data_IF_887504377962
#
_entry.id   IF_887504377962
#
_cell.length_a   1.000
_cell.length_b   1.000
_cell.length_c   1.000
_cell.angle_alpha   90.00
_cell.angle_beta   90.00
_cell.angle_gamma   90.00
#
_symmetry.space_group_name_H-M   'P 1'
#
loop_
_entity.id
_entity.type
_entity.pdbx_description
1 polymer ?
#
# COMPACT_ATOMS: atom_id res chain seq x y z
N UNK A 1 35.25 15.20 6.88
CA UNK A 1 34.63 15.40 5.85
C UNK A 1 32.94 15.05 6.33
N UNK A 2 32.34 16.16 6.33
CA UNK A 2 30.34 16.26 6.89
C UNK A 2 29.75 15.31 5.63
N UNK A 3 29.26 14.20 5.95
CA UNK A 3 28.77 13.70 5.43
C UNK A 3 27.13 13.14 5.34
N UNK A 4 26.04 13.58 4.40
CA UNK A 4 24.76 13.55 4.16
C UNK A 4 24.56 12.41 3.71
N UNK A 5 23.47 10.91 3.90
CA UNK A 5 22.43 10.72 3.41
C UNK A 5 21.22 10.97 2.81
N UNK A 6 21.35 11.16 1.94
CA UNK A 6 19.51 11.14 0.94
C UNK A 6 18.93 9.92 0.17
N UNK A 7 17.17 10.07 0.74
CA UNK A 7 17.11 9.85 -0.60
C UNK A 7 16.56 10.09 -1.78
N UNK A 8 16.81 9.17 -2.73
CA UNK A 8 16.88 9.69 -3.71
C UNK A 8 16.38 8.87 -5.46
N UNK A 9 15.43 9.75 -5.64
CA UNK A 9 14.62 8.65 -6.82
C UNK A 9 14.85 9.44 -7.90
N UNK A 10 15.91 10.17 -8.50
CA UNK A 10 16.22 10.92 -9.50
C UNK A 10 15.49 11.85 -10.06
N UNK A 11 14.49 11.83 -9.44
CA UNK A 11 13.23 12.93 -9.58
C UNK A 11 14.15 14.89 -9.87
N UNK A 12 12.93 15.57 -10.24
CA UNK A 12 13.51 16.99 -9.52
C UNK A 12 13.27 17.15 -8.03
N UNK A 13 12.75 17.25 -7.82
CA UNK A 13 12.90 17.63 -6.00
C UNK A 13 14.18 17.14 -4.99
N UNK A 14 13.88 15.68 -5.64
CA UNK A 14 15.27 15.21 -4.63
C UNK A 14 16.73 15.37 -5.33
N UNK A 15 16.80 15.89 -6.97
CA UNK A 15 18.00 16.14 -7.44
C UNK A 15 18.49 17.44 -7.09
N UNK A 16 17.56 18.94 -7.01
CA UNK A 16 17.66 19.90 -6.06
C UNK A 16 18.14 19.97 -4.56
N UNK A 17 18.03 18.96 -3.98
CA UNK A 17 18.36 18.48 -2.52
C UNK A 17 19.87 18.67 -2.88
N UNK A 18 20.44 18.14 -3.59
CA UNK A 18 22.20 18.05 -4.04
C UNK A 18 22.94 19.15 -3.52
N UNK A 19 22.61 19.76 -4.44
CA UNK A 19 23.68 20.88 -4.65
C UNK A 19 23.12 21.80 -2.57
N UNK A 20 22.07 22.14 -2.78
CA UNK A 20 21.67 22.89 -1.52
C UNK A 20 22.36 21.95 -0.12
N UNK A 21 22.48 20.42 -0.08
CA UNK A 21 23.56 20.24 1.17
C UNK A 21 24.79 20.48 0.91
N UNK A 22 25.41 20.88 0.03
CA UNK A 22 27.02 21.48 -0.27
C UNK A 22 27.16 22.55 0.02
N UNK A 23 25.92 23.74 -0.46
CA UNK A 23 26.48 24.87 -0.74
C UNK A 23 25.69 25.60 0.72
N UNK A 24 24.66 25.05 1.29
CA UNK A 24 23.39 25.65 2.11
C UNK A 24 23.76 24.88 3.56
N UNK A 25 24.02 23.79 3.57
CA UNK A 25 24.17 22.98 4.88
C UNK A 25 25.50 22.75 4.96
N UNK A 26 26.29 22.84 4.35
CA UNK A 26 27.65 22.79 4.34
C UNK A 26 28.55 21.39 4.42
N UNK A 27 27.92 20.40 3.66
CA UNK A 27 28.25 18.89 3.72
C UNK A 27 29.27 18.88 2.66
N UNK A 28 30.63 18.09 2.89
CA UNK A 28 31.45 17.59 1.63
C UNK A 28 31.03 16.47 0.66
N UNK A 29 30.14 15.93 1.65
CA UNK A 29 29.92 13.88 0.87
C UNK A 29 28.51 13.97 1.13
N UNK A 30 27.82 13.51 -0.47
CA UNK A 30 26.87 13.20 -0.42
C UNK A 30 26.97 11.84 -0.66
N UNK A 31 25.89 10.89 0.39
CA UNK A 31 25.41 9.53 -0.27
C UNK A 31 23.81 9.35 -0.96
N UNK A 32 23.89 8.78 -1.73
CA UNK A 32 22.26 8.92 -2.06
C UNK A 32 21.84 7.43 -1.84
N UNK A 33 20.39 7.26 -1.64
CA UNK A 33 20.23 6.18 -1.69
C UNK A 33 18.83 6.11 -2.27
N UNK A 34 18.47 4.86 -3.38
CA UNK A 34 17.35 4.42 -4.33
C UNK A 34 17.29 3.30 -3.53
N UNK A 35 16.34 2.71 -2.82
CA UNK A 35 16.07 1.49 -2.87
C UNK A 35 14.30 1.32 -3.79
N UNK A 36 14.65 0.23 -4.00
CA UNK A 36 14.11 -0.40 -5.21
C UNK A 36 13.31 -1.37 -4.48
N UNK A 37 11.44 -0.77 -4.49
CA UNK A 37 10.39 -1.49 -4.03
C UNK A 37 9.38 -1.81 -5.37
N UNK A 38 9.84 -1.69 -6.13
CA UNK A 38 9.07 -2.37 -7.86
C UNK A 38 9.05 -1.00 -8.68
N UNK A 39 9.62 0.03 -8.48
CA UNK A 39 10.28 0.64 -9.82
C UNK A 39 10.92 -0.13 -10.82
N UNK A 40 10.28 0.54 -12.36
CA UNK A 40 11.07 0.15 -13.26
C UNK A 40 12.79 0.25 -13.66
N UNK A 41 13.32 -0.81 -13.75
CA UNK A 41 15.03 -0.91 -13.64
C UNK A 41 15.34 -0.06 -14.50
N UNK A 42 15.12 0.70 -15.75
CA UNK A 42 15.41 1.83 -16.19
C UNK A 42 15.14 3.40 -15.39
N UNK A 43 14.72 3.00 -14.27
CA UNK A 43 14.49 4.44 -13.95
C UNK A 43 14.85 4.40 -12.20
N UNK A 44 15.51 3.58 -11.97
CA UNK A 44 16.74 3.31 -11.45
C UNK A 44 18.03 3.33 -11.67
N UNK A 45 18.64 3.16 -13.16
CA UNK A 45 19.65 2.98 -13.65
C UNK A 45 20.05 4.77 -14.03
N UNK A 46 18.61 5.39 -14.29
CA UNK A 46 19.04 7.21 -14.44
C UNK A 46 19.15 7.87 -13.21
N UNK A 47 19.00 6.94 -12.30
CA UNK A 47 18.78 7.92 -11.24
C UNK A 47 20.44 7.64 -10.51
N UNK A 48 20.51 6.61 -10.84
CA UNK A 48 22.14 6.04 -10.57
C UNK A 48 23.23 6.59 -11.21
N UNK A 49 22.70 6.92 -12.29
CA UNK A 49 24.10 7.99 -13.24
C UNK A 49 23.65 9.01 -12.98
N UNK A 50 22.53 9.70 -12.81
CA UNK A 50 22.18 11.19 -11.89
C UNK A 50 22.95 11.72 -10.88
N UNK A 51 22.83 10.77 -10.07
CA UNK A 51 23.63 10.59 -8.41
C UNK A 51 25.08 10.53 -9.05
N UNK A 52 25.98 9.72 -9.64
CA UNK A 52 26.62 10.02 -10.53
C UNK A 52 27.61 11.17 -11.05
N UNK A 53 26.84 11.30 -11.94
CA UNK A 53 27.05 13.22 -12.66
C UNK A 53 27.22 13.93 -11.55
N UNK A 54 26.36 14.19 -10.70
CA UNK A 54 26.46 15.10 -9.39
C UNK A 54 27.34 15.00 -8.09
N UNK A 55 28.77 14.17 -8.70
CA UNK A 55 29.28 13.62 -8.00
C UNK A 55 29.19 12.84 -6.93
N UNK A 56 27.91 12.47 -6.41
CA UNK A 56 27.39 11.22 -5.26
C UNK A 56 28.15 10.17 -4.96
N UNK A 57 28.11 9.33 -3.97
CA UNK A 57 28.31 8.16 -3.26
C UNK A 57 26.85 7.23 -4.01
N UNK A 58 26.49 6.20 -4.64
CA UNK A 58 25.73 5.72 -4.86
C UNK A 58 25.01 4.08 -4.60
N UNK A 59 23.64 4.57 -3.37
CA UNK A 59 23.84 3.01 -3.66
C UNK A 59 22.36 2.73 -4.12
N UNK A 60 21.91 1.62 -5.02
CA UNK A 60 21.11 0.86 -4.86
C UNK A 60 20.68 -0.16 -3.87
N UNK A 61 19.21 -0.43 -3.19
CA UNK A 61 19.05 -1.94 -2.69
C UNK A 61 17.78 -1.96 -3.31
N UNK A 62 18.10 -3.62 -3.84
CA UNK A 62 16.50 -3.67 -4.15
C UNK A 62 16.17 -4.78 -3.38
N UNK A 63 15.00 -4.12 -2.95
CA UNK A 63 13.91 -4.61 -1.77
C UNK A 63 12.82 -5.83 -2.59
N UNK A 64 12.47 -5.60 -3.95
CA UNK A 64 11.23 -6.32 -4.55
C UNK A 64 10.84 -7.40 -3.59
N UNK A 65 11.57 -8.07 -2.94
CA UNK A 65 10.99 -9.65 -2.68
C UNK A 65 11.01 -9.77 -1.21
N UNK A 66 11.55 -8.67 -0.75
CA UNK A 66 10.96 -7.90 1.05
C UNK A 66 10.08 -7.49 1.02
N UNK A 67 9.94 -6.74 0.11
CA UNK A 67 8.46 -5.79 0.49
C UNK A 67 6.89 -6.66 -0.44
N UNK A 68 7.22 -7.52 -1.12
CA UNK A 68 6.31 -8.49 -1.51
C UNK A 68 6.47 -9.34 -0.42
N UNK A 69 7.36 -9.93 0.61
CA UNK A 69 6.80 -10.84 1.25
C UNK A 69 6.36 -10.14 2.52
N UNK A 70 7.31 -9.65 2.99
CA UNK A 70 6.89 -8.70 4.26
C UNK A 70 6.30 -7.73 4.96
N UNK A 71 5.79 -6.82 3.58
CA UNK A 71 4.91 -5.99 3.84
C UNK A 71 3.68 -5.89 2.97
N UNK A 72 3.72 -6.70 1.71
CA UNK A 72 2.74 -6.50 0.89
C UNK A 72 1.66 -8.05 1.45
N UNK A 73 2.63 -9.13 1.59
CA UNK A 73 1.65 -10.05 2.14
C UNK A 73 0.66 -10.22 3.79
N UNK A 74 1.88 -8.89 4.47
CA UNK A 74 1.29 -8.57 5.67
C UNK A 74 -0.13 -7.74 5.56
N UNK A 75 -0.03 -6.72 4.12
CA UNK A 75 -1.09 -5.97 4.49
C UNK A 75 -2.19 -6.90 3.57
N UNK A 76 -2.17 -7.74 3.19
CA UNK A 76 -3.35 -8.70 2.71
C UNK A 76 -3.42 -9.50 3.72
N UNK A 77 -2.86 -9.97 4.74
CA UNK A 77 -3.56 -11.07 6.00
C UNK A 77 -4.31 -9.79 6.90
N UNK A 78 -3.92 -8.45 6.98
CA UNK A 78 -4.80 -7.91 7.88
C UNK A 78 -6.02 -6.89 6.97
N UNK A 79 -5.96 -7.07 5.91
CA UNK A 79 -7.06 -6.88 4.77
C UNK A 79 -6.72 -5.28 4.66
N UNK A 80 -5.06 -4.63 4.39
CA UNK A 80 -5.54 -3.36 4.54
C UNK A 80 -5.43 -2.53 3.27
N UNK A 81 -7.11 -1.58 4.33
CA UNK A 81 -7.51 -0.36 3.38
C UNK A 81 -7.70 0.53 4.36
N UNK A 82 -7.56 2.15 3.99
CA UNK A 82 -7.40 3.07 4.74
C UNK A 82 -8.60 3.58 3.70
N UNK A 83 -9.67 3.81 3.89
CA UNK A 83 -10.89 4.41 3.12
C UNK A 83 -11.10 3.91 1.20
N UNK A 84 -10.78 2.80 1.20
CA UNK A 84 -10.86 2.30 -0.39
C UNK A 84 -9.27 2.27 -0.75
N UNK A 85 -8.38 2.70 -0.07
CA UNK A 85 -6.79 3.06 -0.63
C UNK A 85 -6.04 1.80 0.14
N UNK A 86 -5.56 1.02 -0.84
CA UNK A 86 -5.28 -0.17 -0.41
C UNK A 86 -3.11 -0.17 -0.04
N UNK A 87 -2.85 1.05 0.65
CA UNK A 87 -2.06 1.26 1.38
C UNK A 87 -0.58 1.00 0.32
N UNK A 88 -0.52 1.63 -0.53
CA UNK A 88 0.80 0.88 -1.22
C UNK A 88 1.90 1.92 -0.70
N UNK A 89 1.77 3.06 -1.08
CA UNK A 89 2.99 3.63 -0.42
C UNK A 89 3.42 4.01 0.48
N UNK A 90 2.63 3.61 1.65
CA UNK A 90 2.52 3.66 2.81
C UNK A 90 3.46 2.46 3.57
N UNK A 91 2.97 2.00 3.09
CA UNK A 91 3.91 0.25 3.56
C UNK A 91 5.31 0.19 3.21
N UNK A 92 5.35 0.74 2.04
CA UNK A 92 6.72 1.16 1.47
C UNK A 92 8.01 1.86 2.28
N UNK A 93 7.28 3.05 2.72
CA UNK A 93 8.30 3.65 3.50
C UNK A 93 8.84 3.17 4.54
N UNK A 94 8.36 2.39 5.62
CA UNK A 94 8.77 2.05 6.43
C UNK A 94 10.11 0.93 6.06
N UNK A 95 10.19 0.10 5.12
CA UNK A 95 11.24 -0.28 4.17
C UNK A 95 12.26 -0.01 4.07
N UNK A 96 11.82 1.56 3.45
CA UNK A 96 12.96 2.31 2.74
C UNK A 96 13.47 3.04 3.60
N UNK A 97 13.11 3.27 5.03
CA UNK A 97 13.83 4.09 5.85
C UNK A 97 14.75 2.74 6.86
N UNK A 98 14.21 1.47 7.21
CA UNK A 98 14.99 0.51 7.65
C UNK A 98 16.11 0.66 6.87
N UNK A 99 16.28 -0.13 5.74
CA UNK A 99 17.19 -0.22 4.66
C UNK A 99 18.30 1.23 4.47
N UNK A 100 17.67 2.46 4.33
CA UNK A 100 18.31 3.32 4.61
C UNK A 100 19.42 3.82 5.73
N UNK A 101 18.60 3.37 6.68
CA UNK A 101 19.26 3.05 8.21
C UNK A 101 20.72 2.30 8.01
N UNK A 102 20.64 1.45 7.70
CA UNK A 102 22.00 0.58 7.20
C UNK A 102 23.13 1.18 6.60
N UNK A 103 22.81 1.87 5.43
CA UNK A 103 23.49 2.87 4.68
C UNK A 103 23.97 3.56 5.54
N UNK A 104 23.05 4.89 6.22
CA UNK A 104 23.24 5.86 6.85
C UNK A 104 24.51 5.41 8.12
N UNK A 105 24.28 4.26 9.07
CA UNK A 105 25.16 3.63 9.58
C UNK A 105 26.45 3.17 8.77
N UNK A 106 26.69 2.49 7.90
CA UNK A 106 27.54 2.40 6.96
C UNK A 106 28.36 3.13 6.73
N UNK A 107 28.36 4.51 6.52
CA UNK A 107 28.79 5.13 5.74
C UNK A 107 28.98 6.41 6.70
N UNK A 108 28.79 6.69 8.09
CA UNK A 108 29.01 7.23 9.03
C UNK A 108 27.98 8.40 8.38
N UNK A 109 27.13 8.77 8.19
CA UNK A 109 26.43 9.80 8.22
C UNK A 109 26.22 10.81 9.17
N UNK A 110 26.27 11.99 9.38
CA UNK A 110 26.36 12.51 10.65
C UNK A 110 24.30 13.53 9.92
N UNK A 111 24.10 13.17 8.98
CA UNK A 111 22.65 13.65 9.20
C UNK A 111 21.75 12.59 7.33
N UNK A 112 20.63 12.54 7.34
CA UNK A 112 19.76 12.34 6.78
C UNK A 112 19.01 13.18 6.14
N UNK A 113 18.83 12.99 4.76
CA UNK A 113 18.16 14.48 3.70
C UNK A 113 16.71 13.45 3.07
N UNK A 114 15.58 14.30 3.22
CA UNK A 114 14.57 14.07 2.10
C UNK A 114 13.92 14.54 1.57
N UNK A 115 13.13 14.73 0.27
CA UNK A 115 12.76 15.69 -0.38
C UNK A 115 11.32 16.00 -0.43
N UNK A 116 11.16 15.47 0.72
CA UNK A 116 9.79 15.71 0.59
C UNK A 116 8.98 16.63 1.24
N UNK A 117 7.61 17.28 0.71
CA UNK A 117 7.08 18.65 0.56
C UNK A 117 6.20 18.82 1.90
N UNK A 118 5.63 19.64 2.56
CA UNK A 118 5.26 19.78 4.21
C UNK A 118 3.66 19.21 3.73
N UNK A 119 3.67 19.20 2.40
CA UNK A 119 1.69 18.99 1.83
C UNK A 119 1.73 17.25 2.05
N UNK A 120 2.76 16.46 1.94
CA UNK A 120 2.36 14.89 1.50
C UNK A 120 2.47 14.14 3.06
N UNK A 121 2.09 12.97 3.25
CA UNK A 121 2.08 12.08 4.25
C UNK A 121 3.36 11.35 3.98
N UNK A 122 4.39 11.55 3.17
CA UNK A 122 5.48 10.48 3.29
C UNK A 122 6.39 11.10 4.30
N UNK A 123 6.92 12.79 4.65
CA UNK A 123 7.78 13.08 5.72
C UNK A 123 7.18 12.89 6.89
N UNK A 124 6.22 12.11 7.29
CA UNK A 124 5.68 11.80 8.87
C UNK A 124 6.30 10.28 8.79
N UNK A 125 6.39 9.20 7.55
CA UNK A 125 6.28 7.98 7.08
C UNK A 125 7.87 7.82 7.15
N UNK A 126 8.61 8.50 6.69
CA UNK A 126 10.23 8.65 6.14
C UNK A 126 11.01 8.99 8.03
N UNK A 127 10.37 10.21 8.09
CA UNK A 127 10.75 10.85 9.34
C UNK A 127 10.49 10.00 10.81
N UNK A 128 9.51 9.34 10.69
CA UNK A 128 9.54 8.16 12.12
C UNK A 128 9.86 7.27 11.79
N UNK A 129 10.01 6.48 10.68
CA UNK A 129 11.05 5.09 10.67
C UNK A 129 12.17 5.52 10.75
N UNK A 130 12.92 7.03 10.07
CA UNK A 130 14.40 6.94 10.45
C UNK A 130 14.57 7.45 11.92
N UNK A 131 13.43 8.03 12.68
CA UNK A 131 14.17 8.10 14.12
C UNK A 131 13.83 6.80 15.03
N UNK A 132 13.07 5.78 14.43
CA UNK A 132 13.15 4.30 14.94
C UNK A 132 14.77 3.59 14.98
N UNK A 133 15.11 3.94 13.56
CA UNK A 133 15.79 3.18 13.19
C UNK A 133 17.75 3.97 12.76
N UNK A 134 17.77 4.95 12.86
CA UNK A 134 19.06 5.39 12.72
C UNK A 134 19.68 6.01 14.63
N UNK A 135 20.48 6.19 14.84
CA UNK A 135 21.61 6.91 16.34
C UNK A 135 20.59 8.01 16.20
N UNK A 136 20.24 8.14 17.66
CA UNK A 136 19.60 9.82 17.93
C UNK A 136 20.51 11.23 17.14
N UNK A 137 21.43 11.07 17.21
CA UNK A 137 22.61 12.34 16.86
C UNK A 137 22.44 12.48 15.66
N UNK A 138 21.82 11.57 14.45
CA UNK A 138 21.99 11.57 13.15
C UNK A 138 20.58 12.70 12.73
N UNK A 139 21.07 13.85 12.23
CA UNK A 139 20.03 15.11 11.74
C UNK A 139 19.11 14.32 11.04
N UNK A 140 17.88 15.15 10.68
CA UNK A 140 16.90 14.97 9.92
C UNK A 140 16.72 16.42 9.06
N UNK A 141 17.17 16.22 7.82
CA UNK A 141 16.79 17.21 7.02
C UNK A 141 15.87 17.16 5.67
N UNK A 142 14.91 18.84 5.54
CA UNK A 142 14.01 18.62 4.88
C UNK A 142 13.80 19.90 3.95
N UNK A 143 14.64 19.86 3.11
CA UNK A 143 15.22 21.30 2.27
C UNK A 143 13.82 21.76 1.64
N UNK A 144 12.69 20.68 0.87
CA UNK A 144 11.45 21.18 0.18
C UNK A 144 10.62 21.51 0.95
N UNK A 145 10.34 21.63 2.29
CA UNK A 145 9.83 21.66 3.53
C UNK A 145 9.88 22.50 3.98
N UNK A 146 11.28 22.84 3.92
CA UNK A 146 11.83 24.30 4.59
C UNK A 146 11.69 25.43 3.66
N UNK A 147 11.99 25.59 2.60
CA UNK A 147 12.15 26.29 1.35
C UNK A 147 10.97 26.64 0.40
N UNK A 148 9.84 25.53 1.06
CA UNK A 148 8.47 26.21 0.41
C UNK A 148 8.44 26.50 -1.00
N UNK A 149 9.52 25.53 -2.37
CA UNK A 149 9.31 25.91 -3.40
C UNK A 149 8.07 25.83 -4.17
N UNK A 150 8.04 26.86 -5.25
CA UNK A 150 7.17 26.18 -6.60
C UNK A 150 7.90 25.29 -7.37
N UNK A 151 7.37 24.36 -8.26
CA UNK A 151 8.00 23.65 -9.56
C UNK A 151 8.48 24.54 -9.94
N UNK A 152 8.47 25.63 -10.53
CA UNK A 152 9.07 26.87 -11.30
C UNK A 152 9.86 27.22 -11.11
N UNK A 153 10.11 27.36 -9.62
CA UNK A 153 11.48 27.60 -8.73
C UNK A 153 12.51 26.56 -9.14
N UNK A 154 12.56 25.64 -8.53
CA UNK A 154 13.08 24.20 -8.52
C UNK A 154 13.71 23.73 -10.23
N UNK A 155 12.95 23.85 -11.16
CA UNK A 155 13.00 23.85 -12.36
C UNK A 155 13.88 25.09 -12.75
N UNK A 156 14.01 26.48 -12.19
CA UNK A 156 14.87 27.58 -12.51
C UNK A 156 16.28 26.92 -11.74
N UNK A 157 16.59 26.93 -10.78
CA UNK A 157 17.25 26.13 -9.76
C UNK A 157 18.28 25.42 -10.31
N UNK A 158 17.26 24.17 -10.60
CA UNK A 158 17.75 23.15 -11.38
C UNK A 158 19.05 23.84 -12.48
N UNK A 159 18.54 24.44 -13.70
CA UNK A 159 18.65 24.63 -14.50
C UNK A 159 20.41 26.20 -14.11
N UNK A 160 20.14 26.76 -13.54
CA UNK A 160 21.50 27.57 -12.57
C UNK A 160 22.38 26.74 -12.05
N UNK A 161 22.16 25.44 -11.48
CA UNK A 161 23.11 24.48 -11.35
C UNK A 161 23.36 23.51 -11.59
N UNK A 162 22.97 23.44 -13.35
CA UNK A 162 23.33 22.94 -13.72
C UNK A 162 23.15 20.76 -13.94
N UNK A 163 22.03 20.40 -12.74
CA UNK A 163 21.24 19.71 -12.77
C UNK A 163 20.55 18.97 -13.88
N UNK A 164 21.07 17.46 -14.15
CA UNK A 164 20.63 16.62 -15.65
C UNK A 164 19.04 16.39 -14.61
N UNK A 165 18.49 17.22 -15.20
CA UNK A 165 16.77 16.79 -15.40
C UNK A 165 16.51 16.91 -16.75
N UNK A 166 15.43 15.57 -16.72
CA UNK A 166 14.83 15.60 -18.11
C UNK A 166 13.17 15.82 -17.78
N UNK A 167 13.37 16.86 -16.58
CA UNK A 167 11.47 17.24 -16.38
C UNK A 167 11.12 18.59 -17.66
N UNK A 168 10.30 18.32 -18.36
CA UNK A 168 9.37 19.38 -19.02
C UNK A 168 8.26 19.82 -18.05
N UNK A 169 7.50 21.15 -18.33
CA UNK A 169 6.56 21.33 -17.70
C UNK A 169 5.43 20.54 -18.10
N UNK A 170 5.43 19.70 -19.40
CA UNK A 170 4.31 19.17 -19.85
C UNK A 170 3.93 17.84 -18.78
N UNK A 171 5.16 17.29 -17.93
CA UNK A 171 4.43 16.45 -17.06
C UNK A 171 3.46 16.54 -16.04
N UNK A 172 2.21 16.97 -16.68
CA UNK A 172 1.24 17.54 -15.75
C UNK A 172 0.68 16.82 -14.14
N UNK A 173 1.48 15.43 -14.04
CA UNK A 173 0.71 14.62 -13.17
C UNK A 173 2.17 14.23 -12.41
N UNK A 174 1.65 13.88 -11.26
CA UNK A 174 2.92 13.67 -9.68
C UNK A 174 2.70 11.87 -9.82
N UNK A 175 3.08 11.10 -10.10
CA UNK A 175 3.21 9.86 -10.03
C UNK A 175 4.16 9.22 -9.44
N UNK A 176 3.68 8.07 -8.12
CA UNK A 176 4.59 7.57 -7.32
C UNK A 176 4.07 5.73 -7.34
N UNK A 177 5.23 5.19 -7.90
CA UNK A 177 4.92 3.97 -8.03
C UNK A 177 5.33 2.68 -7.26
N UNK A 178 4.92 1.76 -6.88
CA UNK A 178 5.97 0.31 -6.31
C UNK A 178 5.39 -0.78 -6.82
N UNK A 179 5.88 -1.97 -6.36
CA UNK A 179 4.97 -3.28 -6.70
C UNK A 179 3.78 -3.29 -6.17
N UNK A 180 3.20 -2.47 -5.18
CA UNK A 180 1.41 -2.90 -5.12
C UNK A 180 0.78 -1.85 -5.93
N UNK A 181 1.02 -0.79 -5.64
CA UNK A 181 -0.02 0.15 -6.32
C UNK A 181 1.22 1.69 -6.96
N UNK A 182 0.01 2.62 -7.46
CA UNK A 182 0.42 3.28 -8.21
C UNK A 182 -0.49 4.57 -7.96
N UNK A 183 -0.01 5.52 -7.87
CA UNK A 183 -0.91 6.49 -7.55
C UNK A 183 -0.53 7.51 -8.24
N UNK A 184 -1.53 8.81 -8.68
CA UNK A 184 -1.49 9.65 -9.69
C UNK A 184 -2.11 10.59 -9.19
N UNK A 185 -1.57 12.26 -8.97
CA UNK A 185 -1.91 13.07 -8.29
C UNK A 185 -1.31 14.43 -9.28
N UNK A 186 -2.55 15.34 -8.69
CA UNK A 186 -1.74 17.04 -9.19
C UNK A 186 -2.42 17.34 -10.27
N UNK A 187 -2.29 18.79 -11.28
CA UNK A 187 -2.54 19.25 -11.91
C UNK A 187 -4.09 19.65 -12.33
N UNK A 188 -4.61 19.00 -13.16
CA UNK A 188 -6.84 19.29 -13.51
C UNK A 188 -6.84 17.97 -12.41
N UNK A 189 -6.24 17.15 -12.13
CA UNK A 189 -7.10 16.11 -10.98
C UNK A 189 -6.97 16.67 -10.11
N UNK A 190 -6.93 17.79 -9.33
CA UNK A 190 -6.88 18.29 -8.24
C UNK A 190 -8.42 19.37 -8.66
N UNK A 191 -9.08 19.18 -9.15
CA UNK A 191 -10.66 19.25 -9.83
C UNK A 191 -11.35 18.58 -9.28
N UNK A 192 -12.20 17.97 -8.03
CA UNK A 192 -12.75 16.87 -8.01
C UNK A 192 -13.88 16.24 -9.05
N UNK A 193 -13.95 17.09 -10.16
CA UNK A 193 -15.48 17.06 -10.69
C UNK A 193 -14.31 16.90 -12.38
N UNK A 194 -13.56 16.95 -12.43
CA UNK A 194 -12.68 16.91 -13.66
C UNK A 194 -12.25 15.52 -13.79
N UNK A 195 -12.95 14.53 -15.25
CA UNK A 195 -12.67 13.25 -15.19
C UNK A 195 -11.33 12.66 -15.30
N UNK A 196 -10.55 11.64 -14.52
CA UNK A 196 -9.44 11.32 -14.77
C UNK A 196 -9.32 10.88 -16.76
N UNK A 197 -8.37 11.46 -17.20
CA UNK A 197 -7.74 10.79 -18.97
C UNK A 197 -7.55 9.39 -18.84
N UNK A 198 -7.88 8.77 -19.59
CA UNK A 198 -7.71 7.10 -19.81
C UNK A 198 -5.88 6.74 -20.02
N UNK A 199 -5.15 8.09 -20.74
CA UNK A 199 -3.82 8.22 -20.67
C UNK A 199 -2.86 7.95 -19.55
N UNK A 200 -3.54 8.43 -17.82
CA UNK A 200 -3.15 8.62 -17.30
C UNK A 200 -2.73 6.94 -16.27
N UNK A 201 -3.88 6.30 -17.18
CA UNK A 201 -3.62 4.45 -16.61
C UNK A 201 -3.01 3.72 -17.24
N UNK A 202 -1.57 3.00 -16.78
CA UNK A 202 -0.78 2.19 -17.62
C UNK A 202 -1.15 0.48 -17.29
N UNK A 203 -1.59 0.16 -15.74
CA UNK A 203 -1.35 -0.97 -15.34
C UNK A 203 -2.74 -1.41 -15.61
N UNK A 204 -4.01 -1.17 -15.57
CA UNK A 204 -5.25 -1.25 -15.89
C UNK A 204 -5.33 -1.04 -17.14
N UNK A 205 -6.38 -1.77 -18.63
CA UNK A 205 -7.02 -1.55 -19.30
C UNK A 205 -8.39 -0.85 -18.90
N UNK A 206 -8.74 0.30 -20.05
CA UNK A 206 -9.83 0.63 -20.04
C UNK A 206 -11.27 -0.59 -20.28
N UNK A 207 -12.10 -0.05 -19.65
CA UNK A 207 -13.60 -1.03 -19.71
C UNK A 207 -13.52 -1.34 -21.34
N UNK A 208 -13.51 -0.72 -21.74
CA UNK A 208 -13.30 -1.19 -23.69
C UNK A 208 -12.70 -1.65 -24.26
N UNK A 209 -11.18 -1.69 -23.52
CA UNK A 209 -10.03 -2.45 -24.12
C UNK A 209 -9.47 -3.41 -23.33
N UNK A 210 -10.59 -4.11 -22.41
CA UNK A 210 -10.39 -5.12 -21.39
C UNK A 210 -11.44 -6.20 -21.75
N UNK A 211 -10.65 -7.30 -21.62
CA UNK A 211 -11.20 -8.79 -22.60
C UNK A 211 -13.09 -9.09 -22.31
N UNK A 212 -13.15 -9.38 -23.33
CA UNK A 212 -14.85 -10.07 -24.00
C UNK A 212 -15.41 -10.78 -23.42
N UNK A 213 -14.31 -11.63 -23.16
CA UNK A 213 -14.53 -12.92 -21.77
C UNK A 213 -14.52 -12.89 -20.48
N UNK A 214 -15.35 -13.72 -19.75
CA UNK A 214 -14.82 -13.25 -18.07
C UNK A 214 -13.67 -14.63 -17.70
N UNK A 215 -12.76 -13.78 -17.31
CA UNK A 215 -11.55 -14.74 -16.79
C UNK A 215 -11.69 -14.86 -15.62
N UNK A 216 -12.06 -16.64 -15.36
CA UNK A 216 -12.10 -16.99 -13.89
C UNK A 216 -10.09 -17.57 -13.54
N UNK A 217 -10.40 -17.29 -11.91
CA UNK A 217 -9.04 -17.48 -11.45
C UNK A 217 -9.29 -18.22 -9.77
N UNK A 218 -8.62 -19.46 -10.02
CA UNK A 218 -8.56 -19.56 -8.54
C UNK A 218 -7.32 -19.58 -7.61
N UNK A 219 -7.56 -18.47 -6.72
CA UNK A 219 -6.07 -18.07 -5.59
C UNK A 219 -6.20 -19.63 -4.42
N UNK A 220 -4.92 -19.72 -4.33
CA UNK A 220 -4.86 -20.21 -3.04
C UNK A 220 -3.74 -19.75 -1.92
N UNK A 221 -4.69 -20.13 -0.76
CA UNK A 221 -3.95 -18.89 0.38
C UNK A 221 -3.40 -19.93 1.27
N UNK A 222 -2.19 -19.65 1.84
CA UNK A 222 -1.90 -20.80 2.90
C UNK A 222 -1.96 -19.64 4.31
N UNK A 223 -2.12 -19.89 5.06
CA UNK A 223 -1.83 -19.02 6.18
C UNK A 223 -2.19 -17.24 6.31
N UNK A 224 -3.12 -17.30 5.34
CA UNK A 224 -3.57 -15.90 5.05
C UNK A 224 -2.05 -14.98 3.87
N UNK A 225 -1.74 -16.12 3.33
CA UNK A 225 -0.48 -15.97 2.27
C UNK A 225 -1.19 -15.96 0.89
N UNK A 226 -1.32 -15.22 -0.03
CA UNK A 226 -1.36 -16.32 -1.39
C UNK A 226 -0.25 -17.08 -1.72
N UNK A 227 -0.43 -18.35 -2.13
CA UNK A 227 0.77 -19.18 -2.28
C UNK A 227 1.08 -19.88 -4.09
N UNK A 228 -0.55 -19.53 -4.20
CA UNK A 228 -0.80 -20.30 -6.13
C UNK A 228 -1.68 -19.24 -6.77
N UNK A 229 -1.54 -19.57 -7.80
CA UNK A 229 -2.96 -18.48 -8.66
C UNK A 229 -3.13 -20.15 -10.00
N UNK A 230 -4.42 -20.44 -10.15
CA UNK A 230 -4.71 -21.39 -10.58
C UNK A 230 -4.19 -22.89 -10.87
N UNK A 231 -3.30 -23.00 -9.33
CA UNK A 231 -2.19 -24.23 -8.59
C UNK A 231 -1.38 -24.10 -8.98
N UNK A 232 -0.42 -23.14 -9.58
CA UNK A 232 0.92 -22.77 -10.19
C UNK A 232 1.33 -22.18 -8.75
N UNK A 233 2.14 -22.73 -7.86
CA UNK A 233 2.79 -22.31 -7.00
C UNK A 233 3.79 -21.22 -7.60
N UNK A 234 4.32 -20.06 -6.98
CA UNK A 234 4.42 -18.84 -7.28
C UNK A 234 5.01 -17.91 -6.08
N UNK A 235 6.55 -17.28 -6.29
CA UNK A 235 7.06 -17.07 -4.65
C UNK A 235 6.25 -15.38 -4.48
N UNK A 236 6.45 -14.68 -3.50
CA UNK A 236 6.01 -13.82 -3.09
C UNK A 236 5.91 -12.28 -4.36
N UNK A 237 7.07 -12.15 -5.16
CA UNK A 237 6.83 -10.64 -5.77
C UNK A 237 6.66 -11.97 -7.21
N UNK A 238 6.71 -12.62 -7.77
CA UNK A 238 6.06 -12.91 -8.93
C UNK A 238 4.45 -13.54 -8.79
N UNK A 239 3.51 -13.59 -7.52
CA UNK A 239 2.53 -13.50 -7.27
C UNK A 239 1.95 -12.45 -7.33
N UNK A 240 2.52 -11.70 -7.17
CA UNK A 240 1.87 -10.34 -7.05
C UNK A 240 1.98 -9.59 -8.43
N UNK A 241 2.64 -9.85 -8.99
CA UNK A 241 3.00 -9.68 -10.74
C UNK A 241 2.11 -10.35 -11.49
N UNK A 242 1.92 -11.54 -11.34
CA UNK A 242 0.93 -12.13 -11.65
C UNK A 242 -0.36 -11.56 -11.56
N UNK A 243 -0.93 -11.20 -10.45
CA UNK A 243 -1.81 -10.83 -10.08
C UNK A 243 -2.32 -9.46 -10.50
N UNK A 244 -1.35 -8.57 -10.64
CA UNK A 244 -1.33 -7.43 -11.39
C UNK A 244 -1.75 -7.44 -12.75
N UNK A 245 -1.00 -8.69 -13.77
CA UNK A 245 -1.35 -8.69 -14.62
C UNK A 245 -3.04 -9.12 -14.98
N UNK A 246 -3.15 -10.01 -14.54
CA UNK A 246 -5.27 -10.42 -14.36
C UNK A 246 -5.62 -9.62 -14.18
N UNK A 247 -5.64 -9.14 -13.18
CA UNK A 247 -6.71 -7.48 -12.78
C UNK A 247 -6.62 -6.68 -13.41
N UNK A 248 -5.36 -6.20 -14.23
CA UNK A 248 -5.45 -5.05 -14.78
C UNK A 248 -5.94 -5.41 -16.61
N UNK A 249 -5.36 -6.34 -16.91
CA UNK A 249 -6.59 -7.11 -18.55
C UNK A 249 -7.35 -6.96 -18.07
N UNK A 250 -8.34 -7.40 -17.11
CA UNK A 250 -9.98 -7.28 -17.22
C UNK A 250 -10.67 -6.02 -16.55
N UNK A 251 -9.20 -4.76 -16.76
CA UNK A 251 -9.66 -3.44 -16.51
C UNK A 251 -10.28 -3.08 -14.89
N UNK A 252 -9.42 -4.09 -14.08
CA UNK A 252 -9.60 -4.11 -12.07
C UNK A 252 -8.48 -4.01 -11.65
N UNK A 253 -8.67 -2.32 -10.93
CA UNK A 253 -7.66 -1.85 -9.93
C UNK A 253 -7.93 -0.46 -9.72
N UNK A 254 -8.38 -0.01 -10.83
CA UNK A 254 -8.62 1.74 -10.54
C UNK A 254 -9.83 2.50 -9.28
N UNK A 255 -8.58 3.43 -8.47
CA UNK A 255 -9.36 4.12 -7.64
C UNK A 255 -9.47 5.52 -7.79
N UNK A 256 -10.24 6.26 -7.60
CA UNK A 256 -10.67 7.53 -7.72
C UNK A 256 -11.35 7.83 -6.42
N UNK A 257 -10.68 8.43 -5.00
CA UNK A 257 -11.21 8.77 -4.11
C UNK A 257 -10.93 10.20 -3.45
N UNK A 258 -11.46 10.90 -2.20
CA UNK A 258 -11.24 12.01 -1.54
C UNK A 258 -10.52 11.34 -0.50
N UNK A 259 -8.77 11.35 -0.02
CA UNK A 259 -8.45 10.80 1.14
C UNK A 259 -8.23 12.06 1.88
N UNK A 260 -8.39 11.49 3.13
CA UNK A 260 -8.23 12.49 4.45
C UNK A 260 -6.56 11.92 4.66
N UNK A 261 -5.34 13.14 4.49
CA UNK A 261 -4.15 13.20 4.80
C UNK A 261 -4.09 12.93 6.23
N UNK A 262 -2.63 12.13 6.91
CA UNK A 262 -2.00 12.88 8.17
C UNK A 262 -2.48 14.26 8.66
N UNK A 263 -2.21 15.38 7.88
CA UNK A 263 -2.46 16.79 7.95
C UNK A 263 -3.56 17.11 7.98
N UNK A 264 -4.42 16.24 7.95
CA UNK A 264 -5.88 16.86 7.96
C UNK A 264 -6.52 16.97 6.94
N UNK A 265 -5.78 17.52 5.83
CA UNK A 265 -6.22 18.09 4.51
C UNK A 265 -7.12 16.83 3.70
N UNK A 266 -7.93 17.26 3.34
CA UNK A 266 -8.72 16.31 1.94
C UNK A 266 -8.08 16.64 0.55
N UNK A 267 -7.79 15.36 0.15
CA UNK A 267 -6.91 15.58 -1.49
C UNK A 267 -7.60 13.92 -2.36
N UNK A 268 -7.79 14.58 -3.44
CA UNK A 268 -8.17 13.52 -4.44
C UNK A 268 -6.62 12.76 -4.92
N UNK A 269 -7.25 11.78 -5.16
CA UNK A 269 -6.02 10.57 -5.29
C UNK A 269 -6.33 9.78 -6.31
N UNK A 270 -5.73 9.64 -7.38
CA UNK A 270 -6.05 8.27 -8.32
C UNK A 270 -5.08 7.13 -8.31
N UNK A 271 -5.64 5.85 -7.93
CA UNK A 271 -4.56 4.52 -7.68
C UNK A 271 -4.67 3.77 -9.08
N UNK A 272 -4.25 3.05 -9.34
CA UNK A 272 -3.93 1.61 -9.90
C UNK A 272 -3.56 1.10 -9.06
N UNK A 273 -4.22 -0.41 -8.48
CA UNK A 273 -3.70 -1.51 -7.65
C UNK A 273 -4.48 -2.61 -8.09
N UNK A 274 -3.99 -3.13 -9.02
CA UNK A 274 -5.24 -4.50 -9.29
C UNK A 274 -4.71 -5.50 -8.81
N UNK A 275 -3.48 -5.90 -8.21
CA UNK A 275 -3.67 -6.93 -7.34
C UNK A 275 -4.23 -7.02 -5.80
N UNK A 276 -4.02 -5.55 -5.27
CA UNK A 276 -4.95 -5.41 -3.99
C UNK A 276 -6.44 -5.80 -4.35
N UNK A 277 -7.00 -5.20 -5.32
CA UNK A 277 -8.09 -5.28 -5.81
C UNK A 277 -8.42 -6.87 -5.73
N UNK A 278 -8.02 -7.54 -6.45
CA UNK A 278 -8.17 -8.93 -6.29
C UNK A 278 -7.75 -9.97 -4.99
N UNK A 279 -6.59 -9.29 -4.81
CA UNK A 279 -5.92 -10.26 -3.49
C UNK A 279 -6.57 -9.71 -2.33
N UNK A 280 -7.00 -8.82 -2.13
CA UNK A 280 -7.55 -8.77 -0.62
C UNK A 280 -8.96 -9.16 -0.65
N UNK A 281 -10.46 -9.23 -1.12
CA UNK A 281 -11.33 -9.31 -1.27
C UNK A 281 -11.32 -10.75 -1.68
N UNK A 282 -10.34 -12.01 -2.31
CA UNK A 282 -10.23 -12.99 -2.44
C UNK A 282 -9.96 -13.42 -0.77
N UNK A 283 -9.04 -12.91 -0.20
CA UNK A 283 -8.82 -13.41 1.57
C UNK A 283 -9.80 -13.18 2.08
N UNK A 284 -10.72 -11.79 2.18
CA UNK A 284 -11.74 -11.63 2.87
C UNK A 284 -12.58 -13.27 2.73
N UNK A 285 -12.89 -13.05 1.43
CA UNK A 285 -13.86 -14.09 1.19
C UNK A 285 -13.65 -15.82 1.88
N UNK A 286 -12.32 -15.89 1.88
CA UNK A 286 -12.12 -17.09 2.93
C UNK A 286 -11.79 -17.11 4.15
N UNK A 287 -11.39 -15.82 4.45
CA UNK A 287 -11.59 -15.41 6.12
C UNK A 287 -13.25 -15.83 6.31
N UNK A 288 -14.79 -15.35 5.70
CA UNK A 288 -15.50 -15.73 6.04
C UNK A 288 -16.14 -17.28 6.09
N UNK A 289 -15.44 -17.63 5.24
CA UNK A 289 -15.31 -19.62 5.69
C UNK A 289 -14.55 -20.17 6.95
N UNK A 290 -13.81 -19.71 7.09
CA UNK A 290 -12.44 -20.43 8.22
C UNK A 290 -12.89 -19.31 9.40
N UNK A 291 -13.05 -18.49 9.71
CA UNK A 291 -12.99 -17.49 10.97
C UNK A 291 -14.48 -17.44 11.60
N UNK A 292 -14.76 -17.65 12.58
CA UNK A 292 -16.35 -17.44 13.43
C UNK A 292 -16.65 -16.27 13.59
N UNK A 293 -17.92 -15.90 13.99
CA UNK A 293 -18.35 -14.42 13.61
C UNK A 293 -17.92 -13.59 14.68
N UNK A 294 -17.82 -13.72 16.01
CA UNK A 294 -17.00 -13.64 17.10
C UNK A 294 -15.19 -12.95 16.38
N UNK A 295 -14.71 -14.09 15.73
CA UNK A 295 -13.32 -13.49 15.56
C UNK A 295 -13.48 -12.24 14.32
N UNK A 296 -14.93 -12.91 13.14
CA UNK A 296 -14.48 -11.47 12.13
C UNK A 296 -15.18 -10.41 12.60
N UNK A 297 -16.07 -10.35 13.58
CA UNK A 297 -16.28 -9.21 13.95
C UNK A 297 -15.27 -7.89 14.94
N UNK A 298 -14.39 -8.49 15.75
CA UNK A 298 -13.50 -8.37 16.28
C UNK A 298 -12.07 -7.83 15.36
N UNK A 299 -11.70 -8.77 14.50
CA UNK A 299 -10.58 -8.72 13.29
C UNK A 299 -11.03 -7.35 12.78
N UNK A 300 -12.27 -6.93 12.20
CA UNK A 300 -12.57 -5.95 11.57
C UNK A 300 -12.19 -4.31 12.13
N UNK A 301 -12.27 -4.76 13.46
CA UNK A 301 -11.90 -3.65 14.42
C UNK A 301 -10.33 -3.66 14.29
N UNK A 302 -9.52 -4.82 14.16
CA UNK A 302 -7.80 -4.56 14.51
C UNK A 302 -7.33 -4.21 12.78
N UNK A 303 -8.38 -4.66 11.91
CA UNK A 303 -8.26 -4.33 10.85
C UNK A 303 -7.77 -2.84 10.04
N UNK A 304 -9.04 -2.36 10.79
CA UNK A 304 -9.07 -0.74 10.48
C UNK A 304 -8.00 -0.13 11.33
N UNK A 305 -7.64 -1.03 12.30
CA UNK A 305 -6.55 0.02 13.29
C UNK A 305 -5.32 -0.24 12.40
N UNK A 306 -5.30 -1.53 12.40
CA UNK A 306 -3.65 -1.72 11.39
C UNK A 306 -3.62 -0.65 10.65
N UNK A 307 -4.82 -0.65 9.55
CA UNK A 307 -4.88 -0.37 8.17
C UNK A 307 -4.54 1.74 8.67
N UNK A 308 -4.79 2.11 9.55
CA UNK A 308 -4.65 3.18 9.99
C UNK A 308 -3.52 3.61 10.45
N UNK A 309 -2.89 2.72 11.31
CA UNK A 309 -1.48 2.78 12.17
C UNK A 309 -0.55 2.79 10.64
N UNK A 310 -0.92 1.83 9.53
CA UNK A 310 0.26 1.58 8.13
C UNK A 310 -0.20 2.69 7.62
N UNK A 311 -0.95 3.60 7.70
CA UNK A 311 -1.54 4.91 6.79
C UNK A 311 -0.61 5.84 7.40
N UNK A 312 -0.56 6.14 8.64
CA UNK A 312 0.21 7.21 9.29
C UNK A 312 1.76 7.00 9.59
N UNK A 313 2.03 5.59 9.14
CA UNK A 313 3.51 4.96 8.88
C UNK A 313 4.27 4.92 10.38
N UNK A 314 3.07 4.42 11.27
CA UNK A 314 3.22 4.18 12.70
C UNK A 314 4.09 2.57 12.96
N UNK A 315 4.64 2.22 11.67
CA UNK A 315 5.42 0.31 11.42
C UNK A 315 6.29 -0.24 12.91
N UNK A 316 7.07 0.75 13.27
CA UNK A 316 7.61 0.47 14.16
C UNK A 316 7.41 1.03 15.99
N UNK A 317 6.12 1.38 16.02
CA UNK A 317 5.15 1.44 16.86
C UNK A 317 5.03 -0.23 17.63
N UNK A 318 4.79 -0.24 19.11
CA UNK A 318 4.66 -1.90 19.72
C UNK A 318 3.06 -1.92 19.64
N UNK A 319 2.03 -1.12 19.69
CA UNK A 319 0.58 -1.13 19.02
C UNK A 319 0.64 -2.17 17.74
N UNK A 320 1.45 -1.79 16.94
CA UNK A 320 1.45 -2.17 15.76
C UNK A 320 2.01 -3.40 15.61
N UNK A 321 2.88 -3.94 15.89
CA UNK A 321 3.07 -5.34 16.47
C UNK A 321 2.39 -6.66 16.90
N UNK A 322 2.11 -5.89 18.17
CA UNK A 322 0.33 -6.63 18.94
C UNK A 322 -0.64 -6.93 18.18
N UNK A 323 -1.05 -5.90 17.06
CA UNK A 323 -1.72 -6.03 16.16
C UNK A 323 -1.62 -7.16 15.05
N UNK A 324 -0.04 -7.21 14.68
CA UNK A 324 0.70 -7.55 13.90
C UNK A 324 0.32 -9.41 14.31
N UNK A 325 0.70 -9.51 15.81
CA UNK A 325 0.00 -10.85 16.44
C UNK A 325 -1.42 -11.54 16.26
N UNK A 326 -1.81 -10.46 16.40
CA UNK A 326 -3.65 -10.82 16.26
C UNK A 326 -3.98 -11.46 14.83
N UNK A 327 -3.48 -10.34 13.98
CA UNK A 327 -3.85 -10.69 12.91
C UNK A 327 -2.73 -12.18 12.44
N UNK A 328 -1.61 -12.32 12.90
CA UNK A 328 -0.84 -14.12 12.42
C UNK A 328 -1.57 -14.83 13.12
N UNK A 329 -2.32 -14.65 14.20
CA UNK A 329 -2.84 -15.61 14.84
C UNK A 329 -4.32 -16.02 14.32
N UNK A 330 -4.90 -15.14 13.92
CA UNK A 330 -6.25 -15.34 12.96
C UNK A 330 -5.88 -16.17 12.21
N UNK A 331 -5.12 -15.42 11.20
CA UNK A 331 -4.93 -15.79 9.80
C UNK A 331 -4.17 -17.43 9.80
N UNK A 332 -3.70 -18.29 10.85
CA UNK A 332 -3.11 -19.55 10.61
C UNK A 332 -3.94 -20.46 10.06
N UNK A 333 -5.67 -20.16 10.26
CA UNK A 333 -6.55 -21.19 9.42
C UNK A 333 -7.11 -20.52 8.27
N UNK A 334 -6.87 -19.20 7.82
CA UNK A 334 -6.56 -18.86 6.98
C UNK A 334 -6.12 -19.32 5.33
N UNK A 335 -6.43 -20.68 5.32
CA UNK A 335 -5.79 -22.08 4.05
C UNK A 335 -6.62 -22.46 3.63
N UNK A 336 -6.91 -22.38 2.18
CA UNK A 336 -7.61 -23.06 1.13
C UNK A 336 -7.86 -22.10 -0.14
N UNK A 337 -8.95 -22.22 -1.13
CA UNK A 337 -8.81 -21.65 -1.65
C UNK A 337 -10.15 -20.82 -2.51
N UNK A 338 -10.13 -19.58 -3.93
CA UNK A 338 -10.58 -19.05 -3.65
C UNK A 338 -10.59 -18.75 -5.32
N UNK A 339 -12.36 -18.85 -5.69
CA UNK A 339 -12.66 -18.72 -7.22
C UNK A 339 -12.92 -17.30 -7.25
N UNK A 340 -12.23 -16.89 -8.19
CA UNK A 340 -12.60 -15.46 -8.47
C UNK A 340 -13.08 -15.54 -10.08
N UNK A 341 -13.67 -14.46 -10.19
CA UNK A 341 -14.40 -13.94 -11.69
C UNK A 341 -14.12 -12.40 -12.04
N UNK A 342 -13.76 -12.49 -13.08
CA UNK A 342 -12.87 -10.90 -13.39
C UNK A 342 -13.60 -10.88 -14.59
N UNK A 343 -14.27 -9.07 -14.96
CA UNK A 343 -14.91 -8.99 -16.52
C UNK A 343 -15.30 -7.53 -16.35
N UNK A 344 -14.28 -7.11 -17.10
CA UNK A 344 -14.79 -5.62 -17.30
C UNK A 344 -14.67 -4.47 -16.34
N UNK A 345 -13.52 -4.39 -15.87
CA UNK A 345 -13.52 -3.98 -14.45
C UNK A 345 -14.23 -4.33 -13.29
N UNK A 346 -15.10 -5.35 -13.39
CA UNK A 346 -15.85 -6.07 -11.82
C UNK A 346 -14.99 -7.24 -11.54
N UNK A 347 -15.26 -7.51 -10.23
CA UNK A 347 -14.49 -8.49 -9.63
C UNK A 347 -15.58 -9.35 -9.05
N UNK A 348 -16.11 -10.72 -8.95
CA UNK A 348 -16.99 -11.22 -8.32
C UNK A 348 -16.14 -13.04 -7.57
N UNK A 349 -16.55 -12.72 -6.31
CA UNK A 349 -15.99 -13.96 -5.66
C UNK A 349 -16.99 -15.14 -6.38
N UNK A 350 -17.00 -16.23 -6.30
CA UNK A 350 -17.81 -17.38 -7.13
C UNK A 350 -17.54 -18.92 -6.56
N UNK A 351 -16.33 -18.92 -5.59
CA UNK A 351 -16.32 -20.00 -4.54
C UNK A 351 -15.27 -19.76 -3.76
N UNK A 352 -15.18 -20.83 -2.86
CA UNK A 352 -14.64 -20.85 -1.64
C UNK A 352 -14.17 -22.22 -1.18
N UNK A 353 -13.60 -22.89 -0.89
CA UNK A 353 -13.18 -23.65 0.08
C UNK A 353 -12.25 -24.01 0.75
N UNK A 354 -12.00 -24.76 2.23
CA UNK A 354 -10.94 -25.00 2.89
C UNK A 354 -11.43 -26.93 2.87
N UNK A 355 -10.49 -27.46 3.38
CA UNK A 355 -10.35 -28.81 2.92
C UNK A 355 -10.57 -28.85 5.08
N UNK A 356 -9.77 -27.78 5.51
CA UNK A 356 -9.25 -28.50 7.12
C UNK A 356 -9.91 -27.49 8.11
N UNK A 357 -10.42 -26.76 7.35
CA UNK A 357 -11.24 -25.23 8.40
C UNK A 357 -12.24 -24.37 8.25
N UNK A 358 -12.86 -25.41 7.28
CA UNK A 358 -14.20 -24.76 6.43
C UNK A 358 -15.58 -24.92 7.72
N UNK A 359 -16.08 -23.78 8.13
CA UNK A 359 -17.29 -23.79 9.63
C UNK A 359 -18.21 -24.12 9.20
N UNK A 360 -18.44 -23.79 7.57
CA UNK A 360 -19.59 -24.53 7.12
C UNK A 360 -19.86 -25.75 6.85
N UNK A 361 -21.19 -26.29 7.16
CA UNK A 361 -21.92 -27.81 7.24
C UNK A 361 -22.86 -27.46 6.29
N UNK A 362 -22.94 -28.15 5.33
CA UNK A 362 -24.21 -28.29 4.36
C UNK A 362 -25.35 -28.98 5.13
N UNK A 363 -25.71 -30.03 5.76
CA UNK A 363 -26.19 -31.18 6.47
C UNK A 363 -26.99 -30.06 7.61
N UNK A 364 -26.26 -28.70 8.42
CA UNK A 364 -27.06 -28.07 9.22
C UNK A 364 -27.49 -26.96 8.67
N UNK A 365 -27.05 -26.36 7.33
CA UNK A 365 -27.18 -24.91 6.50
C UNK A 365 -28.24 -25.12 5.87
N UNK A 366 -28.24 -25.83 5.09
CA UNK A 366 -29.66 -26.85 3.96
C UNK A 366 -31.08 -27.17 5.03
N UNK A 367 -32.01 -25.79 4.01
CA UNK A 367 -33.27 -26.23 4.91
C UNK A 367 -34.03 -27.05 4.06
N UNK A 368 -33.00 -28.19 3.34
CA UNK A 368 -33.63 -29.70 3.24
C UNK A 368 -33.46 -30.72 4.44
N UNK A 369 -32.30 -30.35 4.85
CA UNK A 369 -31.37 -31.21 6.12
C UNK A 369 -32.60 -31.56 7.66
N UNK A 370 -32.68 -32.60 7.93
CA UNK A 370 -33.32 -32.78 9.44
C UNK A 370 -32.47 -32.77 10.07
N UNK A 371 -30.88 -32.52 10.15
CA UNK A 371 -30.11 -32.77 11.28
C UNK A 371 -30.40 -31.95 12.79
N UNK A 372 -31.15 -31.37 12.39
CA UNK A 372 -31.41 -30.41 13.58
C UNK A 372 -33.15 -30.06 13.98
N UNK A 373 -33.36 -30.18 15.05
CA UNK A 373 -35.11 -29.90 14.76
C UNK A 373 -35.49 -27.95 15.05
N UNK A 374 -35.73 -27.42 14.06
CA UNK A 374 -35.68 -26.30 13.27
C UNK A 374 -36.89 -25.43 14.93
N UNK A 375 -37.76 -26.35 15.58
CA UNK A 375 -39.15 -25.70 16.38
C UNK A 375 -37.89 -25.50 17.60
N UNK A 376 -36.46 -25.65 17.71
CA UNK A 376 -35.86 -25.35 18.88
C UNK A 376 -35.64 -23.70 18.46
N UNK A 377 -35.49 -23.08 17.27
CA UNK A 377 -35.52 -21.96 17.04
C UNK A 377 -36.62 -20.58 18.00
N UNK A 378 -37.75 -21.86 18.46
CA UNK A 378 -39.17 -20.88 18.61
C UNK A 378 -38.10 -19.70 20.31
N UNK A 379 -37.65 -20.68 20.96
CA UNK A 379 -37.45 -20.13 22.33
C UNK A 379 -36.24 -18.95 21.98
N UNK A 380 -35.65 -18.81 21.59
CA UNK A 380 -34.47 -17.85 21.18
C UNK A 380 -35.63 -16.81 20.44
N UNK A 381 -35.99 -16.60 19.33
CA UNK A 381 -36.99 -16.13 18.31
C UNK A 381 -37.77 -15.00 19.65
N UNK A 382 -38.55 -15.82 20.43
CA UNK A 382 -39.28 -15.33 21.62
C UNK A 382 -38.66 -14.24 22.43
N UNK A 383 -37.00 -14.54 22.81
CA UNK A 383 -36.52 -13.58 23.82
C UNK A 383 -35.53 -12.52 22.92
N UNK A 384 -35.26 -13.12 21.45
CA UNK A 384 -34.56 -12.03 20.33
C UNK A 384 -35.05 -10.66 21.19
N UNK A 385 -33.62 -9.39 21.32
CA UNK A 385 -34.25 -7.97 21.47
C UNK A 385 -35.15 -7.49 22.31
N UNK A 386 -35.33 -8.78 23.61
CA UNK A 386 -36.66 -8.20 24.38
C UNK A 386 -36.47 -6.66 25.04
N UNK A 387 -35.08 -5.99 25.28
CA UNK A 387 -34.81 -4.68 25.39
C UNK A 387 -35.94 -3.64 24.53
N UNK A 388 -35.47 -3.73 23.30
CA UNK A 388 -36.31 -3.12 22.38
C UNK A 388 -38.06 -3.35 22.46
N UNK A 389 -38.10 -4.96 22.55
CA UNK A 389 -39.33 -4.88 22.60
C UNK A 389 -40.15 -4.17 23.72
N UNK A 390 -39.85 -3.89 25.00
CA UNK A 390 -39.92 -3.17 26.24
C UNK A 390 -40.45 -2.32 25.89
N UNK A 391 -38.77 -1.79 25.16
CA UNK A 391 -39.18 -0.07 24.75
C UNK A 391 -40.35 0.60 24.14
N UNK A 392 -40.76 -0.07 22.36
CA UNK A 392 -41.64 -0.39 21.83
C UNK A 392 -43.06 -0.57 22.49
N UNK A 393 -43.39 -1.23 23.56
CA UNK A 393 -44.13 -1.06 23.88
C UNK A 393 -44.82 -0.21 25.28
N UNK A 394 -44.05 -0.37 26.01
CA UNK A 394 -44.14 0.28 26.99
C UNK A 394 -43.66 1.68 27.58
N UNK A 395 -42.47 2.51 26.59
CA UNK A 395 -41.98 3.86 26.64
C UNK A 395 -42.13 4.46 25.63
N UNK A 396 -41.91 3.92 24.55
CA UNK A 396 -42.54 5.06 22.83
C UNK A 396 -44.00 4.99 22.84
N UNK A 397 -44.54 6.28 23.34
CA UNK A 397 -45.72 6.78 23.42
C UNK A 397 -46.08 7.00 21.66
#
# INVERSE_FOLDING_TARGET
MSKVAMFYSGGLDTSVCIPMMREEYGFDEIVTITVNVGLPDAEIAQAEDKAHKMNCIHYTIDARDEFAKDYIFRSIKANGDYQGYPLSTSIARPLIAKLAAEIIAKEGAEAVCHGCTGKGNDQFRLEFGLRCCVPQDVKIIAPMREHTWTRSAEIEYAKEKNIPITVSLEKIWSIDENLWGRSIEGGKLEDPFYAPPEEIFKWTKSIKDACDTPTEVVITFDKGCPVAIDGKALDPRALVEAAHKIAGDNGVGRIDMMEDRILGLKVRENYECPAARLLIPAHKALEELVLTKEEREFKAIVDAKWSRMAYDGLWFDPLFEDLNAFVDKTNERVCGDVKVRLYKGSLQIIGRRSDDFALYNEDLASFDSKTWDQAQAAGIVANHDMQAVMYNRFIKK
#
